data_IF_386265239587
#
_entry.id   IF_386265239587
#
_cell.length_a   1.000
_cell.length_b   1.000
_cell.length_c   1.000
_cell.angle_alpha   90.00
_cell.angle_beta   90.00
_cell.angle_gamma   90.00
#
_symmetry.space_group_name_H-M   'P 1'
#
loop_
_entity.id
_entity.type
_entity.pdbx_description
1 polymer ?
#
# COMPACT_ATOMS: atom_id res chain seq x y z
N UNK A 1 25.79 -13.17 -19.27
CA UNK A 1 25.81 -14.34 -20.48
C UNK A 1 25.19 -14.78 -20.43
N UNK A 2 24.76 -15.79 -19.66
CA UNK A 2 23.36 -17.10 -19.45
C UNK A 2 21.73 -16.47 -19.34
N UNK A 3 21.01 -16.23 -20.45
CA UNK A 3 19.89 -15.71 -20.65
C UNK A 3 19.95 -14.19 -21.03
N UNK A 4 20.92 -13.51 -21.76
CA UNK A 4 21.33 -12.13 -22.24
C UNK A 4 21.13 -12.19 -23.76
N UNK A 5 20.16 -11.49 -24.58
CA UNK A 5 20.39 -11.54 -25.96
C UNK A 5 21.87 -10.99 -26.71
N UNK A 6 22.31 -10.40 -26.04
CA UNK A 6 24.03 -10.26 -25.65
C UNK A 6 24.73 -11.21 -26.69
N UNK A 7 24.55 -12.60 -25.65
CA UNK A 7 25.40 -13.82 -26.64
C UNK A 7 24.85 -14.29 -27.93
N UNK A 8 23.70 -13.69 -28.53
CA UNK A 8 23.23 -13.97 -29.87
C UNK A 8 23.59 -12.47 -30.63
N UNK A 9 23.35 -11.48 -30.24
CA UNK A 9 23.85 -10.30 -30.88
C UNK A 9 25.35 -9.80 -31.14
N UNK A 10 26.49 -10.22 -30.01
CA UNK A 10 27.92 -10.01 -29.62
C UNK A 10 28.23 -10.10 -31.17
N UNK A 11 28.88 -11.78 -31.83
CA UNK A 11 29.03 -12.37 -32.45
C UNK A 11 28.54 -11.20 -33.91
N UNK A 12 27.59 -11.11 -34.31
CA UNK A 12 27.45 -10.95 -35.45
C UNK A 12 27.62 -8.99 -35.44
N UNK A 13 27.52 -8.76 -34.56
CA UNK A 13 27.87 -6.68 -34.58
C UNK A 13 29.63 -6.45 -34.11
N UNK A 14 29.93 -7.65 -33.57
CA UNK A 14 31.94 -7.92 -34.00
C UNK A 14 32.18 -8.08 -35.15
N UNK A 15 31.47 -8.87 -36.10
CA UNK A 15 31.87 -8.93 -37.32
C UNK A 15 31.55 -7.94 -38.22
N UNK A 16 30.83 -7.12 -37.82
CA UNK A 16 30.59 -6.24 -38.64
C UNK A 16 31.74 -4.90 -38.45
N UNK A 17 32.81 -5.08 -37.31
CA UNK A 17 33.50 -4.15 -36.86
C UNK A 17 35.04 -4.90 -37.73
N UNK A 18 35.00 -6.31 -37.24
CA UNK A 18 36.21 -6.75 -37.58
C UNK A 18 36.16 -7.31 -39.34
N UNK A 19 35.17 -7.29 -39.83
CA UNK A 19 35.42 -6.38 -41.81
C UNK A 19 35.59 -5.23 -42.37
N UNK A 20 35.65 -4.27 -41.24
CA UNK A 20 35.93 -2.60 -42.03
C UNK A 20 37.87 -2.92 -41.90
N UNK A 21 38.30 -1.71 -42.67
CA UNK A 21 39.75 -1.33 -42.94
C UNK A 21 39.69 -0.47 -41.74
N UNK A 22 41.39 -0.43 -41.16
CA UNK A 22 41.28 0.60 -40.04
C UNK A 22 41.46 2.13 -40.37
N UNK A 23 40.88 2.31 -41.64
CA UNK A 23 40.59 4.07 -41.55
C UNK A 23 39.24 4.14 -41.85
N UNK A 24 38.41 3.33 -41.73
CA UNK A 24 36.66 3.13 -41.99
C UNK A 24 36.52 2.72 -40.61
N UNK A 25 37.25 2.07 -39.91
CA UNK A 25 37.11 1.73 -38.44
C UNK A 25 37.00 3.27 -37.64
N UNK A 26 37.97 4.00 -37.58
CA UNK A 26 38.56 5.37 -36.70
C UNK A 26 37.46 6.42 -36.98
N UNK A 27 37.34 6.54 -38.80
CA UNK A 27 35.86 7.35 -39.20
C UNK A 27 34.47 6.64 -38.26
N UNK A 28 34.26 5.27 -38.30
CA UNK A 28 33.18 5.24 -37.43
C UNK A 28 33.14 5.59 -35.94
N UNK A 29 33.99 5.05 -35.52
CA UNK A 29 34.62 5.39 -33.97
C UNK A 29 34.48 7.25 -33.91
N UNK A 30 34.89 7.93 -34.45
CA UNK A 30 35.04 9.10 -34.33
C UNK A 30 33.51 9.58 -34.52
N UNK A 31 32.64 8.92 -35.61
CA UNK A 31 31.17 9.46 -36.05
C UNK A 31 29.92 8.89 -34.85
N UNK A 32 30.45 7.85 -33.97
CA UNK A 32 29.43 6.94 -32.90
C UNK A 32 29.80 8.21 -31.78
N UNK A 33 31.22 8.52 -31.61
CA UNK A 33 31.52 9.55 -29.98
C UNK A 33 31.74 10.75 -30.87
N UNK A 34 30.95 11.64 -31.21
CA UNK A 34 30.62 12.89 -31.88
C UNK A 34 29.08 12.61 -31.36
N UNK A 35 28.51 11.42 -31.99
CA UNK A 35 26.64 11.83 -31.19
C UNK A 35 26.30 11.18 -30.27
N UNK A 36 27.30 10.46 -29.52
CA UNK A 36 27.43 10.29 -27.65
C UNK A 36 27.62 11.26 -27.55
N UNK A 37 28.31 12.34 -27.43
CA UNK A 37 28.29 13.61 -26.98
C UNK A 37 27.03 14.37 -26.78
N UNK A 38 26.74 14.33 -27.90
CA UNK A 38 25.55 15.42 -28.39
C UNK A 38 24.32 14.65 -27.43
N UNK A 39 24.02 13.40 -27.64
CA UNK A 39 23.25 12.94 -26.49
C UNK A 39 23.46 12.79 -25.05
N UNK A 40 24.79 13.09 -24.67
CA UNK A 40 25.29 13.61 -23.35
C UNK A 40 25.22 14.66 -23.05
N UNK A 41 25.57 15.68 -23.53
CA UNK A 41 24.92 17.11 -23.52
C UNK A 41 23.61 17.26 -23.48
N UNK A 42 22.74 16.76 -24.78
CA UNK A 42 21.41 16.80 -24.50
C UNK A 42 20.63 16.36 -23.09
N UNK A 43 21.30 15.02 -22.21
CA UNK A 43 21.12 14.72 -21.47
C UNK A 43 21.18 15.76 -20.17
N UNK A 44 22.30 16.22 -20.17
CA UNK A 44 22.48 17.21 -19.23
C UNK A 44 21.98 18.94 -19.11
N UNK A 45 21.11 18.51 -20.51
CA UNK A 45 20.35 20.07 -20.31
C UNK A 45 18.58 19.62 -19.87
N UNK A 46 18.69 18.53 -20.19
CA UNK A 46 17.23 18.06 -19.49
C UNK A 46 17.09 18.14 -18.19
N UNK A 47 18.50 17.54 -17.79
CA UNK A 47 18.74 17.19 -16.36
C UNK A 47 18.61 18.92 -15.46
N UNK A 48 19.24 19.78 -16.33
CA UNK A 48 19.68 21.54 -15.56
C UNK A 48 17.82 21.87 -15.96
N UNK A 49 17.09 21.41 -16.80
CA UNK A 49 15.57 21.82 -16.39
C UNK A 49 14.59 21.09 -15.67
N UNK A 50 15.21 20.06 -14.82
CA UNK A 50 14.53 19.32 -13.67
C UNK A 50 13.58 18.36 -14.76
N UNK A 51 14.08 17.98 -15.79
CA UNK A 51 13.32 17.22 -16.72
C UNK A 51 13.91 15.86 -16.71
N UNK A 52 13.72 14.83 -17.02
CA UNK A 52 14.45 13.48 -17.55
C UNK A 52 14.48 13.27 -18.71
N UNK A 53 15.66 13.10 -19.62
CA UNK A 53 15.80 13.42 -21.03
C UNK A 53 14.64 11.99 -21.73
N UNK A 54 14.34 12.05 -22.82
CA UNK A 54 13.01 10.86 -23.45
C UNK A 54 13.52 9.24 -23.79
N UNK A 55 12.53 8.83 -23.72
CA UNK A 55 13.49 7.43 -23.59
C UNK A 55 14.21 7.00 -24.78
N UNK A 56 13.40 7.83 -26.41
CA UNK A 56 14.20 7.41 -27.09
C UNK A 56 15.56 7.57 -27.47
N UNK A 57 15.88 8.90 -26.74
CA UNK A 57 17.35 9.52 -26.81
C UNK A 57 18.16 8.28 -25.97
N UNK A 58 17.57 8.05 -24.58
CA UNK A 58 18.37 6.94 -24.14
C UNK A 58 18.37 6.08 -24.11
N UNK A 59 17.80 5.30 -25.24
CA UNK A 59 18.13 4.01 -25.86
C UNK A 59 19.39 4.19 -26.38
N UNK A 60 18.91 5.40 -27.49
CA UNK A 60 20.06 5.30 -28.65
C UNK A 60 21.60 5.65 -27.90
N UNK A 61 21.66 6.52 -26.50
CA UNK A 61 23.04 6.61 -25.94
C UNK A 61 23.31 5.17 -25.92
N UNK A 62 22.47 4.30 -25.12
CA UNK A 62 22.75 3.19 -24.48
C UNK A 62 23.62 2.50 -25.58
N UNK A 63 23.19 2.49 -26.70
CA UNK A 63 23.15 1.17 -27.98
C UNK A 63 24.32 2.09 -28.59
N UNK A 64 24.74 3.69 -28.94
CA UNK A 64 26.05 4.11 -28.93
C UNK A 64 26.93 3.95 -28.16
N UNK A 65 27.53 4.19 -26.81
CA UNK A 65 27.98 3.40 -25.77
C UNK A 65 28.58 2.39 -25.82
N UNK A 66 27.52 1.13 -26.41
CA UNK A 66 27.93 0.14 -26.37
C UNK A 66 28.56 0.14 -27.98
N UNK A 67 28.45 -0.11 -28.79
CA UNK A 67 29.14 0.11 -30.20
C UNK A 67 30.58 1.23 -30.23
N UNK A 68 30.62 2.10 -29.43
CA UNK A 68 31.75 2.54 -29.05
C UNK A 68 32.85 1.90 -28.59
N UNK A 69 32.20 1.09 -27.18
CA UNK A 69 32.95 0.22 -26.25
C UNK A 69 33.38 -1.26 -27.16
N UNK A 70 32.86 -1.31 -28.31
CA UNK A 70 32.73 -2.52 -29.62
C UNK A 70 33.90 -2.36 -30.31
N UNK A 71 33.69 -0.99 -30.73
CA UNK A 71 34.88 -0.40 -32.12
C UNK A 71 36.32 -0.22 -31.01
N UNK A 72 36.46 0.35 -29.91
CA UNK A 72 37.31 0.56 -29.46
C UNK A 72 37.94 -0.95 -28.99
N UNK A 73 37.52 -1.91 -28.36
CA UNK A 73 38.01 -3.31 -28.07
C UNK A 73 38.57 -3.55 -29.41
N UNK A 74 37.70 -4.02 -30.39
CA UNK A 74 38.83 -4.31 -32.06
C UNK A 74 39.87 -3.68 -32.20
N UNK A 75 39.33 -2.48 -31.91
CA UNK A 75 40.92 -1.44 -32.65
C UNK A 75 41.93 -1.91 -31.65
N UNK A 76 42.12 -1.91 -30.16
CA UNK A 76 43.02 -2.21 -29.31
C UNK A 76 43.58 -4.04 -29.28
N UNK A 77 42.24 -4.89 -29.67
CA UNK A 77 42.95 -5.78 -30.45
C UNK A 77 43.55 -6.23 -31.41
N UNK A 78 43.67 -5.63 -32.68
CA UNK A 78 44.38 -5.40 -34.21
C UNK A 78 45.74 -4.60 -33.34
N UNK A 79 45.58 -3.27 -31.94
CA UNK A 79 47.09 -2.86 -31.63
C UNK A 79 47.64 -4.34 -31.11
N UNK A 80 46.86 -5.11 -29.96
CA UNK A 80 47.57 -6.21 -29.42
C UNK A 80 47.77 -7.30 -30.94
N UNK A 81 47.46 -7.51 -31.27
CA UNK A 81 47.52 -8.80 -32.24
C UNK A 81 48.87 -8.38 -33.15
N UNK A 82 49.13 -6.97 -33.56
CA UNK A 82 49.94 -6.88 -34.87
C UNK A 82 51.29 -6.85 -33.97
N UNK A 83 51.94 -7.06 -32.82
CA UNK A 83 53.04 -7.29 -32.02
C UNK A 83 54.09 -6.03 -32.17
N UNK A 84 53.59 -5.23 -32.78
CA UNK A 84 55.09 -4.43 -33.31
C UNK A 84 55.77 -3.42 -31.85
N UNK A 85 55.10 -3.06 -31.46
CA UNK A 85 55.23 -2.14 -30.39
C UNK A 85 55.69 -2.59 -29.12
N UNK A 86 55.11 -3.97 -28.72
CA UNK A 86 56.10 -4.16 -27.91
C UNK A 86 57.03 -5.32 -28.05
N UNK A 87 57.43 -5.98 -29.40
CA UNK A 87 58.76 -6.21 -29.65
C UNK A 87 59.78 -5.44 -29.83
N UNK A 88 59.03 -4.11 -30.12
CA UNK A 88 60.25 -3.13 -29.90
C UNK A 88 60.74 -2.92 -28.29
N UNK A 89 59.32 -2.15 -27.85
CA UNK A 89 59.63 -1.91 -26.47
C UNK A 89 59.87 -2.62 -25.01
N UNK A 90 59.67 -4.05 -25.73
CA UNK A 90 59.87 -5.25 -24.70
C UNK A 90 58.47 -5.28 -23.55
N UNK A 91 58.85 -5.97 -22.74
CA UNK A 91 57.32 -6.68 -22.09
C UNK A 91 56.76 -5.76 -21.00
N UNK A 92 56.87 -4.49 -20.83
CA UNK A 92 56.10 -3.56 -20.37
C UNK A 92 55.09 -3.33 -21.45
N UNK A 93 55.20 -2.71 -22.55
CA UNK A 93 53.96 -2.03 -23.12
C UNK A 93 53.33 -3.58 -23.97
N UNK A 94 54.05 -4.87 -23.94
CA UNK A 94 53.11 -6.19 -23.85
C UNK A 94 51.67 -6.01 -22.63
N UNK A 95 52.24 -5.48 -21.11
CA UNK A 95 51.31 -5.39 -19.89
C UNK A 95 50.32 -4.38 -20.47
N UNK A 96 51.10 -3.00 -20.87
CA UNK A 96 50.13 -1.94 -20.98
C UNK A 96 49.07 -2.22 -22.03
N UNK A 97 49.59 -2.58 -23.22
CA UNK A 97 47.96 -3.02 -24.62
C UNK A 97 47.41 -4.03 -24.14
N UNK A 98 47.78 -5.12 -23.31
CA UNK A 98 46.88 -6.39 -22.49
C UNK A 98 45.95 -5.09 -22.00
N UNK A 99 46.47 -4.37 -20.91
CA UNK A 99 45.27 -3.95 -19.71
C UNK A 99 44.46 -3.24 -20.75
N UNK A 100 44.77 -2.15 -21.47
CA UNK A 100 44.48 -1.29 -22.22
C UNK A 100 42.96 -2.51 -23.62
N UNK A 101 43.23 -3.56 -23.75
CA UNK A 101 42.29 -4.34 -24.21
C UNK A 101 41.54 -4.66 -23.08
N UNK A 102 41.89 -5.36 -21.91
CA UNK A 102 40.81 -6.10 -20.63
C UNK A 102 39.74 -4.98 -20.65
N UNK A 103 40.16 -3.61 -20.25
CA UNK A 103 39.40 -2.72 -19.99
C UNK A 103 38.77 -2.52 -20.68
N UNK A 104 38.84 -2.28 -22.49
CA UNK A 104 37.47 -2.02 -23.25
C UNK A 104 36.41 -3.82 -23.31
N UNK A 105 37.53 -4.24 -23.47
CA UNK A 105 36.41 -5.44 -23.12
C UNK A 105 35.62 -5.51 -22.26
N UNK A 106 36.18 -5.36 -20.61
CA UNK A 106 35.11 -5.29 -19.41
C UNK A 106 33.83 -3.83 -19.93
N UNK A 107 34.14 -2.81 -20.87
CA UNK A 107 33.02 -1.88 -20.81
C UNK A 107 32.01 -2.84 -21.80
N UNK A 108 32.61 -3.52 -23.13
CA UNK A 108 31.48 -4.46 -23.50
C UNK A 108 30.70 -5.21 -22.83
N UNK A 109 31.33 -5.63 -21.65
CA UNK A 109 30.38 -6.74 -20.80
C UNK A 109 29.55 -5.64 -20.15
N UNK A 110 29.14 -4.15 -20.13
CA UNK A 110 27.99 -3.24 -19.41
C UNK A 110 26.78 -3.70 -20.28
N UNK A 111 26.63 -4.02 -20.87
CA UNK A 111 25.71 -4.07 -21.73
C UNK A 111 24.84 -5.53 -21.34
N UNK A 112 25.27 -6.84 -21.37
CA UNK A 112 24.84 -7.77 -20.49
C UNK A 112 24.43 -7.42 -19.10
N UNK A 113 25.21 -6.59 -18.62
CA UNK A 113 24.62 -6.09 -17.10
C UNK A 113 23.61 -5.48 -17.25
N UNK A 114 23.37 -4.70 -18.26
CA UNK A 114 22.26 -3.64 -18.09
C UNK A 114 21.08 -4.52 -18.43
N UNK A 115 21.04 -5.05 -19.45
CA UNK A 115 20.01 -6.59 -19.97
C UNK A 115 19.57 -7.35 -18.93
N UNK A 116 20.33 -7.58 -17.89
CA UNK A 116 19.89 -8.56 -16.93
C UNK A 116 19.25 -7.70 -15.66
N UNK A 117 19.90 -6.06 -15.27
CA UNK A 117 19.30 -5.47 -14.21
C UNK A 117 17.66 -4.87 -15.15
N UNK A 118 18.00 -4.69 -16.08
CA UNK A 118 16.04 -4.45 -16.94
C UNK A 118 15.25 -5.74 -16.99
N UNK A 119 15.53 -6.92 -16.61
CA UNK A 119 14.91 -7.93 -16.77
C UNK A 119 14.26 -8.30 -15.11
N UNK A 120 15.65 -7.96 -14.16
CA UNK A 120 14.72 -7.76 -12.72
C UNK A 120 13.91 -6.54 -12.78
N UNK A 121 14.26 -5.45 -13.08
CA UNK A 121 13.16 -4.29 -13.11
C UNK A 121 11.65 -4.76 -13.52
N UNK A 122 11.69 -5.75 -14.91
CA UNK A 122 10.49 -5.73 -15.57
C UNK A 122 9.90 -7.26 -14.59
N UNK A 123 10.39 -8.02 -13.39
CA UNK A 123 9.90 -8.69 -13.31
C UNK A 123 9.31 -8.51 -11.69
N UNK A 124 9.57 -7.35 -11.20
CA UNK A 124 9.00 -6.53 -9.97
C UNK A 124 7.08 -5.77 -10.09
N UNK A 125 6.32 -6.87 -9.53
CA UNK A 125 5.39 -5.94 -9.63
C UNK A 125 4.79 -4.68 -9.68
N UNK A 126 3.74 -3.93 -9.93
CA UNK A 126 3.55 -2.65 -9.53
C UNK A 126 2.95 -2.45 -8.36
N UNK A 127 3.17 -1.65 -7.45
CA UNK A 127 1.79 -1.74 -6.52
C UNK A 127 0.63 -1.07 -7.34
N UNK A 128 -0.25 -2.21 -6.03
CA UNK A 128 -2.16 -2.20 -6.59
C UNK A 128 -2.35 -0.87 -5.83
N UNK A 129 -3.42 -0.52 -7.05
CA UNK A 129 -3.99 0.59 -6.64
C UNK A 129 -4.86 0.97 -5.67
N UNK A 130 -5.31 1.97 -4.92
CA UNK A 130 -6.04 2.11 -3.71
C UNK A 130 -6.95 3.29 -4.10
N UNK A 131 -7.99 2.82 -4.92
CA UNK A 131 -9.48 3.46 -4.96
C UNK A 131 -10.66 3.63 -3.54
N UNK A 132 -11.02 4.97 -3.24
CA UNK A 132 -12.22 4.84 -2.76
C UNK A 132 -13.39 6.13 -3.15
N UNK A 133 -14.49 5.87 -3.04
CA UNK A 133 -15.32 6.87 -4.03
C UNK A 133 -14.62 7.58 -5.44
N UNK A 134 -13.95 6.65 -5.89
CA UNK A 134 -13.47 6.69 -7.33
C UNK A 134 -12.44 7.88 -7.12
N UNK A 135 -11.60 7.82 -6.34
CA UNK A 135 -10.65 8.71 -6.03
C UNK A 135 -9.34 7.72 -5.74
N UNK A 136 -8.15 7.55 -6.31
CA UNK A 136 -6.93 7.03 -6.10
C UNK A 136 -6.07 7.40 -5.38
N UNK A 137 -6.28 6.59 -4.10
CA UNK A 137 -5.39 7.66 -2.63
C UNK A 137 -3.95 8.09 -2.75
N UNK A 138 -3.56 7.22 -3.70
CA UNK A 138 -1.94 7.32 -3.84
C UNK A 138 -1.66 8.17 -4.64
N UNK A 139 -2.33 8.27 -5.66
CA UNK A 139 -1.59 9.47 -6.96
C UNK A 139 -2.77 10.94 -6.59
N UNK A 140 -3.90 11.21 -6.54
CA UNK A 140 -4.23 12.19 -5.87
C UNK A 140 -3.84 13.09 -4.28
N UNK A 141 -3.75 14.32 -4.97
CA UNK A 141 -3.62 15.25 -3.52
C UNK A 141 -3.88 14.94 -2.34
N UNK A 142 -3.32 15.04 -1.44
CA UNK A 142 -3.25 14.15 0.12
C UNK A 142 -4.72 14.73 0.80
N UNK A 143 -4.70 15.60 0.67
CA UNK A 143 -5.69 16.64 1.44
C UNK A 143 -7.12 15.75 0.67
N UNK A 144 -7.36 15.53 -0.65
CA UNK A 144 -8.43 15.17 -1.65
C UNK A 144 -8.23 13.52 -1.11
N UNK A 145 -7.48 13.22 -0.87
CA UNK A 145 -7.35 11.66 -0.59
C UNK A 145 -7.80 11.34 1.04
N UNK A 146 -7.04 12.07 1.88
CA UNK A 146 -7.52 12.25 3.12
C UNK A 146 -9.58 12.58 3.43
N UNK A 147 -9.86 13.46 2.49
CA UNK A 147 -10.84 13.83 2.66
C UNK A 147 -12.03 12.47 2.34
N UNK A 148 -11.71 12.24 0.63
CA UNK A 148 -12.57 10.98 0.38
C UNK A 148 -12.22 9.76 1.46
N UNK A 149 -11.31 9.53 2.19
CA UNK A 149 -11.32 8.16 2.97
C UNK A 149 -12.30 8.32 4.70
N UNK A 150 -11.87 9.63 4.83
CA UNK A 150 -12.33 9.88 6.03
C UNK A 150 -13.95 9.93 6.19
N UNK A 151 -14.56 10.60 4.78
CA UNK A 151 -16.11 10.73 4.64
C UNK A 151 -16.52 9.13 4.39
N UNK A 152 -15.76 8.39 3.63
CA UNK A 152 -16.34 7.20 3.33
C UNK A 152 -16.65 6.22 4.43
N UNK A 153 -15.28 6.34 5.49
CA UNK A 153 -15.94 5.56 6.69
C UNK A 153 -16.43 6.30 7.60
N UNK A 154 -16.79 7.53 8.01
CA UNK A 154 -18.32 8.17 8.59
C UNK A 154 -18.96 7.45 8.61
N UNK A 155 -19.44 7.39 6.66
CA UNK A 155 -20.80 6.95 6.21
C UNK A 155 -20.91 5.44 6.11
N UNK A 156 -19.90 4.35 6.01
CA UNK A 156 -19.84 3.17 5.82
C UNK A 156 -19.51 2.18 7.16
N UNK A 157 -18.98 2.73 8.45
CA UNK A 157 -17.86 1.79 9.91
C UNK A 157 -19.48 0.93 10.02
N UNK A 158 -19.35 -0.08 10.05
CA UNK A 158 -20.58 -0.73 10.96
C UNK A 158 -19.92 -0.07 12.31
N UNK A 159 -18.97 -0.52 13.38
CA UNK A 159 -19.13 0.26 14.17
C UNK A 159 -19.19 0.79 14.72
N UNK A 160 -19.14 2.16 13.81
CA UNK A 160 -20.03 4.01 14.29
C UNK A 160 -21.16 4.01 14.06
N UNK A 161 -21.82 2.73 13.13
CA UNK A 161 -23.47 2.36 13.07
C UNK A 161 -23.82 2.11 14.40
N UNK A 162 -22.81 1.20 15.21
CA UNK A 162 -23.20 0.30 16.19
C UNK A 162 -23.13 1.91 17.44
N UNK A 163 -22.06 2.33 17.64
CA UNK A 163 -22.13 3.70 18.67
C UNK A 163 -23.22 4.96 18.38
N UNK A 164 -23.91 4.29 16.99
CA UNK A 164 -24.51 5.94 17.09
C UNK A 164 -26.12 5.05 17.45
N UNK A 165 -26.21 3.69 17.31
CA UNK A 165 -27.00 2.95 17.80
C UNK A 165 -27.61 3.35 19.54
N UNK A 166 -26.34 2.97 19.90
CA UNK A 166 -26.24 3.09 21.23
C UNK A 166 -26.74 4.57 22.20
N UNK A 167 -25.96 5.58 21.54
CA UNK A 167 -26.43 6.85 21.90
C UNK A 167 -28.40 6.89 21.31
N UNK A 168 -28.74 6.12 20.58
CA UNK A 168 -30.17 6.74 20.59
C UNK A 168 -30.52 5.91 21.65
N UNK A 169 -30.21 4.62 21.92
CA UNK A 169 -30.72 3.89 22.69
C UNK A 169 -30.83 5.00 24.23
N UNK A 170 -29.76 5.31 24.40
CA UNK A 170 -29.94 6.17 25.94
C UNK A 170 -30.28 7.41 26.39
N UNK A 171 -30.90 7.81 24.81
CA UNK A 171 -31.74 8.75 24.24
C UNK A 171 -33.12 8.25 24.77
N UNK A 172 -33.74 7.18 24.21
CA UNK A 172 -34.91 6.34 24.32
C UNK A 172 -34.90 6.09 26.01
N UNK A 173 -34.01 5.76 26.47
CA UNK A 173 -33.61 5.47 28.21
C UNK A 173 -34.58 6.84 29.14
N UNK A 174 -33.86 7.79 28.46
CA UNK A 174 -34.38 9.24 29.60
C UNK A 174 -36.47 9.09 29.08
N UNK A 175 -36.95 8.66 28.26
CA UNK A 175 -38.22 8.37 28.54
C UNK A 175 -38.65 7.18 29.11
N UNK A 176 -37.97 6.32 29.09
CA UNK A 176 -38.03 5.48 30.58
C UNK A 176 -38.39 5.83 31.56
N UNK A 177 -36.93 6.40 32.19
CA UNK A 177 -36.90 6.79 33.31
C UNK A 177 -37.54 7.83 33.73
N UNK A 178 -38.44 9.05 32.57
CA UNK A 178 -39.14 10.26 32.92
C UNK A 178 -40.54 9.33 33.18
N UNK A 179 -40.96 8.59 32.53
CA UNK A 179 -42.06 7.74 32.74
C UNK A 179 -42.44 7.14 34.59
N UNK A 180 -41.02 6.77 35.10
CA UNK A 180 -40.58 5.85 36.11
C UNK A 180 -41.14 7.35 37.31
N UNK A 181 -41.66 8.54 36.74
CA UNK A 181 -41.88 9.74 37.45
C UNK A 181 -43.56 9.76 38.01
N UNK A 182 -43.62 9.28 36.81
CA UNK A 182 -45.18 9.75 37.05
C UNK A 182 -45.76 8.54 37.65
N UNK A 183 -47.41 8.95 38.32
CA UNK A 183 -47.93 7.79 38.91
C UNK A 183 -47.69 6.37 37.94
N UNK A 184 -48.22 4.97 38.92
CA UNK A 184 -48.64 3.99 37.99
C UNK A 184 -50.11 3.47 38.98
N UNK A 185 -50.83 3.05 37.75
CA UNK A 185 -52.11 2.56 38.38
C UNK A 185 -52.14 1.01 37.72
N UNK A 186 -51.78 -0.25 38.61
CA UNK A 186 -51.83 -1.74 37.97
C UNK A 186 -53.00 -2.41 38.45
N UNK A 187 -53.72 -3.23 37.15
CA UNK A 187 -54.94 -3.80 37.34
C UNK A 187 -54.55 -5.35 37.91
N UNK A 188 -54.95 -6.00 38.63
CA UNK A 188 -54.68 -7.62 38.60
C UNK A 188 -55.88 -8.05 38.78
N UNK A 189 -56.61 -9.05 38.58
CA UNK A 189 -57.19 -10.27 37.78
C UNK A 189 -56.73 -11.23 38.75
N UNK A 190 -57.51 -12.13 39.46
CA UNK A 190 -57.15 -13.47 39.81
C UNK A 190 -58.55 -14.25 40.13
N UNK A 191 -58.41 -15.30 39.28
CA UNK A 191 -59.12 -16.57 39.79
C UNK A 191 -59.18 -17.69 40.03
N UNK A 192 -59.17 -18.17 41.28
CA UNK A 192 -59.21 -19.38 41.92
C UNK A 192 -59.73 -20.44 41.91
N UNK A 193 -60.38 -22.03 41.43
CA UNK A 193 -60.68 -22.58 41.60
C UNK A 193 -60.26 -23.91 41.92
N UNK A 194 -60.51 -24.08 44.01
CA UNK A 194 -60.59 -25.10 44.35
C UNK A 194 -61.45 -25.80 44.31
N UNK A 195 -61.31 -27.41 44.03
CA UNK A 195 -62.03 -28.36 44.34
C UNK A 195 -62.07 -28.79 45.65
N UNK A 196 -63.46 -29.21 46.03
CA UNK A 196 -64.01 -29.98 47.59
C UNK A 196 -62.51 -30.48 48.54
N UNK A 197 -62.25 -30.29 49.71
CA UNK A 197 -61.20 -31.27 50.18
C UNK A 197 -62.27 -32.18 51.01
N UNK A 198 -61.32 -33.54 51.21
CA UNK A 198 -61.64 -34.81 51.61
C UNK A 198 -62.90 -35.49 50.66
N UNK A 199 -63.00 -34.49 49.34
CA UNK A 199 -63.58 -35.49 48.20
C UNK A 199 -62.90 -36.04 47.07
N UNK A 200 -63.32 -37.43 46.88
CA UNK A 200 -61.67 -38.10 45.63
C UNK A 200 -62.77 -37.77 44.50
N UNK A 201 -62.89 -36.20 44.19
CA UNK A 201 -63.21 -35.75 42.81
C UNK A 201 -62.38 -34.46 42.66
N UNK A 202 -61.16 -34.62 42.40
CA UNK A 202 -60.21 -33.75 42.10
C UNK A 202 -60.32 -32.87 41.23
N UNK A 203 -61.23 -32.82 40.20
CA UNK A 203 -61.37 -32.36 39.12
C UNK A 203 -62.89 -31.67 38.75
N UNK A 204 -63.36 -31.58 40.28
CA UNK A 204 -64.93 -31.17 40.57
C UNK A 204 -64.42 -29.61 40.33
N UNK A 205 -64.60 -28.84 39.42
CA UNK A 205 -64.16 -27.10 39.76
C UNK A 205 -65.58 -26.64 39.61
N UNK A 206 -66.38 -26.65 40.41
CA UNK A 206 -67.64 -25.86 40.51
C UNK A 206 -67.85 -24.33 40.42
N UNK A 207 -68.77 -24.00 39.70
CA UNK A 207 -68.99 -22.67 39.50
C UNK A 207 -69.11 -22.05 40.75
N UNK A 208 -69.65 -22.31 41.81
CA UNK A 208 -69.68 -21.96 43.16
C UNK A 208 -68.61 -21.96 44.30
N UNK A 209 -67.68 -22.65 43.60
CA UNK A 209 -65.97 -22.72 44.56
C UNK A 209 -65.00 -22.11 43.87
N UNK A 210 -65.35 -20.80 42.43
CA UNK A 210 -64.68 -19.92 41.74
C UNK A 210 -64.48 -18.89 42.67
N UNK A 211 -63.64 -17.99 42.85
CA UNK A 211 -63.47 -16.98 43.73
C UNK A 211 -62.60 -15.68 42.45
N UNK A 212 -63.27 -15.05 42.24
CA UNK A 212 -62.73 -13.72 41.33
C UNK A 212 -62.44 -12.83 42.13
N UNK A 213 -61.15 -12.09 42.09
CA UNK A 213 -60.64 -10.95 42.50
C UNK A 213 -60.10 -10.01 42.00
N UNK A 214 -60.63 -8.47 41.79
CA UNK A 214 -60.22 -7.63 40.95
C UNK A 214 -59.03 -6.90 41.99
N UNK A 215 -57.87 -6.48 41.92
CA UNK A 215 -57.46 -5.73 42.75
C UNK A 215 -57.00 -4.48 41.61
N UNK A 216 -56.91 -3.02 42.47
CA UNK A 216 -56.80 -1.83 41.62
C UNK A 216 -55.79 -0.99 42.77
N UNK A 217 -54.48 -1.25 42.15
CA UNK A 217 -53.42 -0.61 43.34
C UNK A 217 -53.08 0.14 42.46
N UNK A 218 -52.55 1.84 42.93
CA UNK A 218 -51.82 2.76 42.54
C UNK A 218 -51.16 3.86 43.15
N UNK A 219 -50.35 3.90 42.57
CA UNK A 219 -49.11 5.01 43.38
C UNK A 219 -49.10 6.41 42.94
N UNK A 220 -49.30 6.98 43.67
CA UNK A 220 -49.48 8.65 43.35
C UNK A 220 -47.99 9.21 43.39
N UNK A 221 -47.09 10.00 42.75
CA UNK A 221 -46.15 10.78 42.61
C UNK A 221 -46.00 11.97 43.26
N UNK A 222 -45.73 11.48 44.47
CA UNK A 222 -46.03 12.50 45.73
C UNK A 222 -44.31 12.85 46.30
N UNK A 223 -43.62 12.00 46.42
CA UNK A 223 -42.35 12.12 46.82
C UNK A 223 -41.48 10.76 46.12
N UNK A 224 -41.14 10.84 45.19
CA UNK A 224 -40.00 10.00 44.33
C UNK A 224 -38.57 11.21 44.29
N UNK A 225 -37.84 10.56 45.65
CA UNK A 225 -36.46 11.37 45.62
C UNK A 225 -35.35 10.35 44.74
N UNK A 226 -35.71 8.98 44.34
CA UNK A 226 -34.60 7.99 44.19
C UNK A 226 -35.06 7.64 42.48
N UNK A 227 -36.27 7.91 41.68
CA UNK A 227 -36.51 7.70 40.46
C UNK A 227 -36.03 9.29 40.14
N UNK A 228 -36.39 10.53 40.96
CA UNK A 228 -35.48 11.67 40.46
C UNK A 228 -33.76 12.01 40.22
N UNK A 229 -33.36 11.22 41.12
CA UNK A 229 -31.85 10.80 40.76
C UNK A 229 -31.60 9.62 39.56
N UNK A 230 -32.38 8.94 39.46
CA UNK A 230 -32.08 7.88 38.17
C UNK A 230 -32.42 8.94 36.87
N UNK A 231 -33.08 9.48 37.12
CA UNK A 231 -33.79 10.12 35.73
C UNK A 231 -32.24 11.38 35.50
N UNK A 232 -31.74 12.47 36.67
CA UNK A 232 -30.71 12.64 36.85
C UNK A 232 -29.61 11.83 36.24
N UNK A 233 -29.31 10.56 36.52
CA UNK A 233 -27.98 9.94 36.01
C UNK A 233 -28.84 9.38 34.76
N UNK A 234 -29.53 9.30 34.01
CA UNK A 234 -30.00 9.27 32.93
C UNK A 234 -29.62 10.35 31.71
N UNK A 235 -29.67 11.28 32.15
CA UNK A 235 -29.50 12.71 30.91
C UNK A 235 -28.19 13.15 31.36
N UNK A 236 -26.97 12.46 32.58
CA UNK A 236 -25.55 12.28 32.45
C UNK A 236 -24.74 11.60 31.74
N UNK A 237 -26.30 10.64 31.93
CA UNK A 237 -25.02 9.15 31.20
C UNK A 237 -25.57 9.46 29.28
N UNK A 238 -26.52 10.14 29.05
CA UNK A 238 -26.69 10.39 27.74
C UNK A 238 -25.54 11.50 27.06
N UNK A 239 -25.22 12.49 27.88
CA UNK A 239 -24.30 13.28 27.80
C UNK A 239 -22.88 12.86 27.48
N UNK A 240 -22.72 11.79 28.62
CA UNK A 240 -21.40 11.42 28.54
C UNK A 240 -21.44 10.24 26.64
N UNK A 241 -22.21 9.49 26.97
CA UNK A 241 -22.93 9.10 25.43
C UNK A 241 -22.93 9.73 24.16
N UNK A 242 -22.76 10.67 24.38
CA UNK A 242 -22.40 12.13 23.05
C UNK A 242 -21.20 12.34 23.04
N UNK A 243 -20.77 12.54 24.39
CA UNK A 243 -19.27 13.07 24.20
C UNK A 243 -18.05 11.66 23.74
N UNK A 244 -18.68 10.45 23.86
CA UNK A 244 -17.74 9.16 23.69
C UNK A 244 -18.39 9.07 22.08
N UNK A 245 -19.83 9.12 21.63
CA UNK A 245 -19.61 9.55 20.03
C UNK A 245 -18.82 10.26 19.17
N UNK A 246 -18.64 11.70 19.73
CA UNK A 246 -18.37 12.52 19.03
C UNK A 246 -16.74 12.06 19.48
N UNK A 247 -16.04 11.44 20.62
CA UNK A 247 -14.68 11.04 20.64
C UNK A 247 -14.03 9.89 19.83
N UNK A 248 -15.47 9.36 19.38
CA UNK A 248 -15.08 7.72 18.25
C UNK A 248 -15.00 8.44 16.80
N UNK A 249 -15.71 9.51 16.54
CA UNK A 249 -15.83 9.61 15.53
C UNK A 249 -15.02 10.32 15.04
N UNK A 250 -13.62 11.24 16.29
CA UNK A 250 -12.41 11.94 15.69
C UNK A 250 -11.15 10.74 15.91
N UNK A 251 -11.53 9.78 16.93
CA UNK A 251 -10.67 8.52 16.83
C UNK A 251 -10.58 8.05 15.12
N UNK A 252 -12.10 7.65 14.40
CA UNK A 252 -12.11 6.68 13.30
C UNK A 252 -11.43 7.65 12.05
N UNK A 253 -11.53 9.25 11.91
CA UNK A 253 -10.96 9.91 11.15
C UNK A 253 -9.11 10.35 11.37
N UNK A 254 -8.53 10.30 12.59
CA UNK A 254 -7.15 9.61 12.36
C UNK A 254 -7.24 8.69 12.47
N UNK A 255 -7.29 7.46 12.55
CA UNK A 255 -6.85 5.92 12.34
C UNK A 255 -6.70 5.67 10.39
N UNK A 256 -7.88 6.25 10.00
CA UNK A 256 -8.33 6.50 8.56
C UNK A 256 -6.96 7.55 8.01
N UNK A 257 -6.50 8.52 8.49
CA UNK A 257 -6.04 9.25 8.04
C UNK A 257 -4.22 9.02 8.32
N UNK A 258 -3.92 7.79 9.10
CA UNK A 258 -2.26 7.32 9.89
C UNK A 258 -2.31 6.37 8.72
N UNK A 259 -3.57 5.58 8.56
CA UNK A 259 -3.41 4.59 7.46
C UNK A 259 -3.18 4.57 5.79
N UNK A 260 -3.74 5.94 5.43
CA UNK A 260 -3.75 6.26 4.49
C UNK A 260 -1.84 7.09 4.22
N UNK A 261 -2.11 8.03 5.37
CA UNK A 261 -0.41 8.45 5.00
C UNK A 261 0.92 6.98 5.13
N UNK A 262 0.86 6.26 5.98
CA UNK A 262 1.42 4.93 5.89
C UNK A 262 1.25 4.51 4.78
N UNK A 263 0.01 4.03 4.16
CA UNK A 263 0.24 3.41 2.53
C UNK A 263 0.65 4.48 1.50
N UNK A 264 0.81 5.16 1.53
CA UNK A 264 1.64 6.11 0.63
C UNK A 264 3.11 5.94 1.14
N UNK A 265 3.45 6.33 1.94
CA UNK A 265 4.58 5.86 2.34
C UNK A 265 5.06 4.73 2.07
N UNK A 266 4.89 3.45 2.58
CA UNK A 266 4.73 1.93 1.93
C UNK A 266 5.53 2.46 0.29
N UNK A 267 3.93 3.07 -0.37
CA UNK A 267 4.05 3.13 -1.56
C UNK A 267 5.72 3.54 -1.91
N UNK A 268 6.07 4.54 -1.87
CA UNK A 268 7.37 5.76 -2.00
C UNK A 268 8.57 4.88 -1.57
N UNK A 269 8.67 4.20 -0.19
CA UNK A 269 9.50 3.15 0.12
C UNK A 269 9.94 2.29 -0.74
N UNK A 270 8.61 1.42 -1.33
CA UNK A 270 8.75 0.42 -2.32
C UNK A 270 9.21 0.79 -3.62
N UNK A 271 9.20 2.14 -4.10
CA UNK A 271 9.91 2.59 -4.95
C UNK A 271 11.35 2.93 -5.06
N UNK A 272 11.78 3.30 -3.79
CA UNK A 272 13.28 3.39 -3.44
C UNK A 272 13.81 1.71 -3.35
N UNK A 273 12.66 1.36 -2.28
CA UNK A 273 13.67 -0.50 -2.19
C UNK A 273 13.97 -0.97 -3.42
N UNK A 274 13.16 -0.47 -4.47
CA UNK A 274 13.62 -1.24 -6.10
C UNK A 274 15.36 -0.55 -6.14
N UNK A 275 15.37 0.75 -6.03
CA UNK A 275 16.30 1.25 -6.08
C UNK A 275 17.80 0.33 -5.70
N UNK A 276 17.31 0.76 -4.04
CA UNK A 276 18.53 -0.17 -3.41
C UNK A 276 18.70 -0.94 -4.07
N UNK A 277 17.77 -2.28 -4.33
CA UNK A 277 18.35 -3.26 -4.95
C UNK A 277 19.22 -3.38 -6.31
N UNK A 278 18.73 -2.25 -7.14
CA UNK A 278 19.49 -2.41 -8.33
C UNK A 278 21.02 -1.57 -7.37
N UNK A 279 21.03 -1.03 -6.94
CA UNK A 279 22.28 -0.51 -6.24
C UNK A 279 22.91 -2.13 -5.70
N UNK A 280 22.82 -2.71 -4.95
CA UNK A 280 23.33 -3.86 -4.83
C UNK A 280 23.91 -5.27 -5.24
N UNK A 281 23.22 -5.28 -6.31
CA UNK A 281 23.07 -5.53 -7.92
C UNK A 281 24.93 -5.12 -8.57
N UNK A 282 24.91 -3.58 -8.73
CA UNK A 282 25.82 -2.88 -9.16
C UNK A 282 27.21 -3.17 -8.00
N UNK A 283 26.65 -3.23 -6.65
CA UNK A 283 28.16 -3.24 -5.80
C UNK A 283 28.67 -4.64 -5.48
N UNK A 284 27.82 -5.77 -6.36
CA UNK A 284 28.63 -7.20 -6.34
C UNK A 284 28.97 -6.90 -7.15
N UNK A 285 28.26 -6.85 -8.56
CA UNK A 285 29.25 -6.42 -9.80
C UNK A 285 31.01 -5.79 -9.77
N UNK A 286 30.59 -5.18 -8.71
CA UNK A 286 32.19 -4.24 -9.17
C UNK A 286 33.06 -4.85 -7.70
N UNK A 287 32.42 -5.64 -7.00
CA UNK A 287 32.71 -6.69 -5.90
C UNK A 287 33.80 -7.81 -6.85
N UNK A 288 32.72 -8.92 -7.95
CA UNK A 288 33.19 -9.46 -8.46
C UNK A 288 34.37 -8.92 -9.06
N UNK A 289 34.34 -8.16 -10.19
CA UNK A 289 35.37 -7.46 -10.86
C UNK A 289 36.53 -7.36 -10.30
N UNK A 290 36.48 -6.78 -9.01
CA UNK A 290 37.89 -6.14 -8.20
C UNK A 290 38.40 -7.78 -8.01
N UNK A 291 37.65 -8.39 -7.39
CA UNK A 291 37.98 -10.00 -7.07
C UNK A 291 38.75 -10.87 -8.17
N UNK A 292 38.59 -10.49 -9.37
CA UNK A 292 38.95 -11.10 -10.96
C UNK A 292 39.80 -10.30 -11.38
N UNK A 293 40.00 -9.07 -11.00
CA UNK A 293 41.01 -8.52 -11.94
C UNK A 293 42.62 -8.81 -11.78
N UNK A 294 43.26 -9.00 -12.75
CA UNK A 294 44.82 -9.49 -12.76
C UNK A 294 46.17 -8.70 -11.52
N UNK A 295 46.13 -9.13 -10.83
CA UNK A 295 47.84 -8.40 -10.42
C UNK A 295 48.36 -7.73 -11.22
N UNK A 296 48.77 -6.68 -10.93
CA UNK A 296 49.46 -5.68 -11.87
C UNK A 296 51.41 -5.93 -11.54
N UNK A 297 51.89 -6.64 -12.62
CA UNK A 297 53.18 -7.06 -12.50
C UNK A 297 54.10 -6.18 -12.73
N UNK A 298 54.89 -5.63 -11.81
CA UNK A 298 56.31 -4.47 -11.73
C UNK A 298 55.82 -3.12 -11.21
N UNK A 299 55.04 -3.15 -10.33
CA UNK A 299 54.97 -1.73 -9.69
C UNK A 299 55.84 -1.90 -8.63
N UNK A 300 57.46 -1.37 -8.59
CA UNK A 300 58.46 -0.67 -8.28
C UNK A 300 57.61 0.27 -7.52
N UNK A 301 57.47 0.14 -6.16
CA UNK A 301 57.21 1.39 -5.59
C UNK A 301 56.16 0.62 -3.64
N UNK A 302 57.08 -0.09 -3.46
CA UNK A 302 56.98 -0.38 -1.87
C UNK A 302 56.00 -0.94 -1.20
N UNK A 303 55.89 -2.05 -0.52
CA UNK A 303 55.04 -3.31 0.59
C UNK A 303 53.71 -3.69 0.42
N UNK A 304 53.86 -4.22 -1.30
CA UNK A 304 53.00 -5.44 -1.70
C UNK A 304 53.64 -6.98 -1.16
N UNK A 305 54.22 -6.87 0.13
CA UNK A 305 55.02 -8.25 0.91
C UNK A 305 53.25 -8.56 1.21
N UNK A 306 52.99 -9.97 0.99
CA UNK A 306 52.38 -10.49 1.04
C UNK A 306 50.53 -10.18 0.41
N UNK A 307 50.29 -10.96 -0.94
CA UNK A 307 49.31 -11.17 -1.82
C UNK A 307 48.13 -11.39 -1.35
N UNK A 308 47.87 -12.24 -0.22
CA UNK A 308 47.41 -12.98 0.92
C UNK A 308 46.12 -12.17 1.05
N UNK A 309 46.69 -11.10 2.23
CA UNK A 309 46.06 -10.02 2.69
C UNK A 309 45.12 -8.79 1.90
N UNK A 310 45.27 -8.42 0.84
CA UNK A 310 44.50 -8.35 -0.33
C UNK A 310 43.51 -8.88 -1.13
N UNK A 311 44.04 -10.12 -0.94
CA UNK A 311 42.99 -11.36 -1.43
C UNK A 311 41.94 -11.29 -0.41
N UNK A 312 42.45 -11.59 0.72
CA UNK A 312 41.52 -11.63 1.35
C UNK A 312 40.44 -11.06 1.95
N UNK A 313 41.16 -9.27 1.80
CA UNK A 313 40.23 -7.96 1.66
C UNK A 313 39.11 -8.30 0.64
N UNK A 314 39.69 -8.71 -0.64
CA UNK A 314 38.69 -8.46 -1.91
C UNK A 314 37.75 -10.00 -1.32
N UNK A 315 38.01 -11.18 -0.81
CA UNK A 315 36.70 -11.93 -0.77
C UNK A 315 35.87 -11.21 0.30
N UNK A 316 36.17 -10.41 1.74
CA UNK A 316 35.50 -10.40 2.48
C UNK A 316 34.63 -8.72 1.51
N UNK A 317 35.33 -8.38 0.95
CA UNK A 317 34.13 -7.52 0.03
C UNK A 317 33.48 -7.71 -0.70
N UNK A 318 33.73 -9.57 -1.72
CA UNK A 318 32.87 -9.65 -2.24
C UNK A 318 31.66 -10.87 -1.31
N UNK A 319 31.98 -11.30 -0.40
CA UNK A 319 30.68 -11.80 0.44
C UNK A 319 29.51 -10.38 1.22
N UNK A 320 30.38 -9.60 1.46
CA UNK A 320 29.72 -8.04 1.77
C UNK A 320 28.53 -8.04 1.36
N UNK A 321 28.98 -7.87 -0.24
CA UNK A 321 28.02 -7.86 -1.15
C UNK A 321 27.31 -8.26 -1.66
N UNK A 322 27.85 -9.73 -1.31
CA UNK A 322 26.40 -10.55 -1.31
C UNK A 322 25.28 -10.72 -0.49
N UNK A 323 25.59 -10.75 1.01
CA UNK A 323 25.18 -10.37 2.13
C UNK A 323 23.56 -8.66 1.82
N UNK A 324 24.58 -7.71 1.50
CA UNK A 324 24.16 -6.69 1.04
C UNK A 324 22.74 -6.90 -0.38
N UNK A 325 23.04 -7.73 -0.88
CA UNK A 325 22.35 -7.82 -2.41
C UNK A 325 21.12 -8.53 -1.48
N UNK A 326 21.01 -9.75 -0.53
CA UNK A 326 20.24 -10.51 0.05
C UNK A 326 19.33 -9.74 0.79
N UNK A 327 19.77 -9.02 1.49
CA UNK A 327 18.93 -8.12 2.79
C UNK A 327 18.38 -6.95 2.01
N UNK A 328 19.18 -6.64 0.56
CA UNK A 328 18.45 -5.45 0.37
C UNK A 328 16.86 -6.63 -0.76
N UNK A 329 16.92 -7.48 -1.11
CA UNK A 329 15.69 -8.48 -2.14
C UNK A 329 14.88 -8.87 -0.90
N UNK A 330 15.37 -9.31 0.40
CA UNK A 330 14.17 -8.98 1.56
C UNK A 330 13.52 -7.90 2.24
N UNK A 331 14.29 -6.81 1.96
CA UNK A 331 13.88 -5.32 2.17
C UNK A 331 12.50 -5.29 1.19
N UNK A 332 13.02 -5.50 0.16
CA UNK A 332 12.00 -5.53 -1.25
C UNK A 332 10.87 -6.05 -1.06
N UNK A 333 10.83 -7.53 -0.36
CA UNK A 333 9.77 -8.38 0.00
C UNK A 333 9.33 -8.11 0.95
N UNK A 334 9.55 -7.35 1.89
CA UNK A 334 8.87 -6.95 3.40
C UNK A 334 8.01 -6.08 3.32
N UNK A 335 8.84 -4.63 2.27
CA UNK A 335 8.46 -3.63 2.05
C UNK A 335 6.64 -3.73 1.54
N UNK A 336 6.63 -4.80 0.22
CA UNK A 336 5.92 -4.82 -0.38
C UNK A 336 4.82 -5.55 0.41
N UNK A 337 4.86 -6.87 1.26
CA UNK A 337 3.58 -7.42 2.05
C UNK A 337 3.19 -6.44 3.25
N UNK A 338 3.88 -5.21 3.61
CA UNK A 338 3.78 -4.17 4.44
C UNK A 338 2.74 -3.32 3.64
N UNK A 339 2.93 -2.86 2.48
CA UNK A 339 1.98 -2.18 1.73
C UNK A 339 0.40 -3.33 1.27
N UNK A 340 0.71 -4.05 1.12
CA UNK A 340 -0.18 -5.21 0.71
C UNK A 340 -0.98 -5.34 2.13
N UNK A 341 -0.25 -5.67 3.40
CA UNK A 341 -0.83 -5.48 4.84
C UNK A 341 -1.83 -4.52 5.37
N UNK A 342 -1.02 -3.20 5.04
CA UNK A 342 -1.91 -1.90 5.68
C UNK A 342 -3.35 -1.47 3.97
N UNK A 343 -3.35 -1.77 3.06
CA UNK A 343 -4.30 -1.80 2.40
C UNK A 343 -5.20 -2.70 2.61
N UNK A 344 -4.90 -4.28 2.83
CA UNK A 344 -6.32 -4.81 3.42
C UNK A 344 -7.01 -4.17 4.65
N UNK A 345 -5.80 -3.87 5.81
CA UNK A 345 -6.66 -2.96 6.98
C UNK A 345 -7.28 -1.55 6.56
N UNK A 346 -6.93 -1.07 5.74
CA UNK A 346 -7.61 0.15 5.29
C UNK A 346 -8.89 -0.15 4.70
N UNK A 347 -8.90 -1.02 3.86
CA UNK A 347 -10.06 -1.77 2.97
C UNK A 347 -11.08 -2.40 4.12
N UNK A 348 -10.71 -3.09 5.04
CA UNK A 348 -11.56 -4.14 6.37
C UNK A 348 -12.41 -2.91 7.07
N UNK A 349 -11.36 -1.72 7.40
CA UNK A 349 -11.94 -0.42 8.27
C UNK A 349 -12.77 0.70 7.18
N UNK A 350 -12.39 0.47 6.07
CA UNK A 350 -14.11 1.33 5.58
C UNK A 350 -14.33 0.14 4.60
N UNK A 351 -14.88 -0.91 5.33
CA UNK A 351 -16.30 -2.12 4.80
C UNK A 351 -15.89 -1.87 3.68
N UNK A 352 -15.07 -1.97 2.62
CA UNK A 352 -14.88 -2.26 1.31
C UNK A 352 -14.24 -3.34 0.93
N UNK A 353 -14.10 -4.60 1.98
CA UNK A 353 -13.42 -5.64 1.67
C UNK A 353 -14.17 -6.76 1.12
N UNK A 354 -15.09 -7.11 0.36
CA UNK A 354 -15.86 -8.56 -0.09
C UNK A 354 -15.34 -9.49 -0.18
N UNK A 355 -15.86 -10.44 0.86
CA UNK A 355 -15.28 -12.12 1.41
C UNK A 355 -16.05 -12.81 -0.04
N UNK A 356 -15.37 -14.08 -0.15
CA UNK A 356 -15.80 -14.99 -0.95
C UNK A 356 -16.52 -16.08 0.10
N UNK A 357 -17.39 -16.75 -0.42
CA UNK A 357 -17.44 -17.96 0.93
C UNK A 357 -16.72 -18.34 1.24
N UNK A 358 -15.53 -18.61 0.71
CA UNK A 358 -14.69 -19.23 1.44
C UNK A 358 -13.79 -18.41 2.29
N UNK A 359 -13.78 -17.46 2.64
CA UNK A 359 -13.74 -16.21 3.63
C UNK A 359 -12.06 -15.12 2.61
N UNK A 360 -12.02 -15.83 1.62
CA UNK A 360 -11.20 -15.23 0.78
C UNK A 360 -11.30 -13.55 0.13
N UNK A 361 -10.68 -12.66 0.29
CA UNK A 361 -11.29 -10.82 -0.41
C UNK A 361 -10.97 -11.56 -1.66
N UNK A 362 -12.01 -10.80 -2.30
CA UNK A 362 -12.21 -10.60 -3.69
C UNK A 362 -11.98 -9.19 -4.26
N UNK A 363 -10.04 -9.02 -5.01
CA UNK A 363 -10.18 -7.61 -4.72
C UNK A 363 -10.16 -7.38 -6.01
N UNK A 364 -11.81 -6.76 -6.70
CA UNK A 364 -12.35 -6.29 -7.44
C UNK A 364 -11.68 -4.77 -7.91
N UNK A 365 -11.04 -3.92 -7.14
CA UNK A 365 -10.19 -2.85 -6.66
C UNK A 365 -8.72 -2.90 -7.54
N UNK A 366 -8.56 -3.71 -7.35
CA UNK A 366 -7.06 -4.40 -8.36
C UNK A 366 -7.11 -4.16 -9.62
N UNK A 367 -8.08 -4.53 -9.81
CA UNK A 367 -8.26 -4.79 -11.20
C UNK A 367 -9.22 -3.56 -12.36
N UNK A 368 -9.98 -2.50 -11.58
CA UNK A 368 -10.51 -1.42 -11.76
C UNK A 368 -9.59 -0.49 -12.10
N UNK A 369 -10.33 0.29 -13.24
CA UNK A 369 -9.91 1.93 -12.73
C UNK A 369 -10.49 2.00 -11.60
N UNK A 370 -9.88 3.67 -10.77
CA UNK A 370 -10.77 4.04 -9.76
C UNK A 370 -11.86 5.23 -10.52
N UNK A 371 -12.13 4.94 -11.93
CA UNK A 371 -13.58 6.02 -12.46
C UNK A 371 -14.77 5.09 -12.08
N UNK A 372 -15.51 5.85 -11.13
CA UNK A 372 -16.42 5.47 -11.05
C UNK A 372 -17.58 4.95 -11.71
N UNK A 373 -18.24 3.54 -11.36
CA UNK A 373 -18.86 3.38 -11.88
C UNK A 373 -20.25 4.39 -11.75
N UNK A 374 -19.92 5.24 -12.84
CA UNK A 374 -21.13 5.77 -13.26
C UNK A 374 -22.46 4.99 -13.40
N UNK A 375 -23.62 4.68 -12.40
CA UNK A 375 -24.31 3.88 -12.52
C UNK A 375 -24.35 2.14 -12.48
N UNK A 376 -23.92 1.89 -11.56
CA UNK A 376 -24.63 0.53 -11.17
C UNK A 376 -25.56 0.66 -10.33
N UNK A 377 -26.68 0.64 -11.08
CA UNK A 377 -28.00 0.84 -10.21
C UNK A 377 -27.94 0.14 -9.35
N UNK A 378 -27.80 0.62 -7.88
CA UNK A 378 -28.14 -0.83 -6.65
C UNK A 378 -29.09 -1.65 -6.98
N UNK A 379 -28.67 -3.02 -7.35
CA UNK A 379 -29.37 -3.98 -7.18
C UNK A 379 -30.31 -3.70 -5.98
N UNK A 380 -31.86 -3.65 -6.61
CA UNK A 380 -32.76 -2.98 -6.06
C UNK A 380 -33.26 -4.34 -5.25
N UNK A 381 -33.19 -4.73 -3.72
CA UNK A 381 -33.62 -5.81 -3.28
C UNK A 381 -35.03 -5.55 -2.93
N UNK A 382 -35.99 -5.56 -4.15
CA UNK A 382 -37.17 -5.19 -4.21
C UNK A 382 -38.09 -5.99 -3.47
N UNK A 383 -37.85 -6.08 -2.01
CA UNK A 383 -38.68 -6.49 -0.58
C UNK A 383 -39.19 -6.19 0.19
N UNK A 384 -39.18 -4.30 0.18
CA UNK A 384 -39.61 -3.55 1.52
C UNK A 384 -40.28 -2.70 0.64
N UNK A 385 -42.14 -2.99 1.64
CA UNK A 385 -43.25 -1.97 1.03
C UNK A 385 -43.02 -0.39 0.71
N UNK A 386 -43.71 -0.40 -0.15
CA UNK A 386 -43.51 1.27 -0.39
C UNK A 386 -44.43 1.78 0.27
N UNK A 387 -43.82 3.31 1.24
CA UNK A 387 -44.62 3.94 1.94
C UNK A 387 -44.86 4.82 0.85
N UNK A 388 -46.34 5.42 0.85
CA UNK A 388 -46.76 6.27 -0.38
C UNK A 388 -46.09 7.58 -0.26
N UNK A 389 -45.69 8.55 -1.07
CA UNK A 389 -45.17 9.66 -1.15
C UNK A 389 -46.91 10.71 -1.61
N UNK A 390 -47.66 11.41 -0.76
CA UNK A 390 -48.44 12.51 -1.69
C UNK A 390 -48.38 13.67 -0.80
N UNK A 391 -47.53 14.41 -2.14
CA UNK A 391 -46.98 15.74 -1.57
C UNK A 391 -48.19 16.94 -0.93
N UNK A 392 -47.55 17.98 0.14
CA UNK A 392 -47.56 19.27 0.13
C UNK A 392 -46.09 19.80 1.28
N UNK A 393 -45.63 20.45 1.49
CA UNK A 393 -45.14 21.95 2.16
C UNK A 393 -44.51 21.15 3.39
N UNK A 394 -43.23 21.60 3.65
CA UNK A 394 -42.21 21.83 4.60
C UNK A 394 -41.33 21.46 4.65
N UNK A 395 -39.75 22.18 4.27
CA UNK A 395 -38.84 22.23 4.46
C UNK A 395 -38.55 21.36 6.08
N UNK A 396 -37.66 20.75 6.55
CA UNK A 396 -37.74 20.07 7.67
C UNK A 396 -37.27 18.56 7.99
N UNK A 397 -35.57 19.16 8.24
CA UNK A 397 -34.95 17.95 8.53
C UNK A 397 -35.33 16.88 9.70
N UNK A 398 -34.65 15.90 9.89
CA UNK A 398 -34.93 14.69 10.99
C UNK A 398 -34.94 15.35 12.23
N UNK A 399 -35.22 16.65 12.78
CA UNK A 399 -35.88 17.14 14.01
C UNK A 399 -37.36 17.34 14.39
N UNK A 400 -38.09 16.80 13.08
CA UNK A 400 -39.73 16.92 13.37
C UNK A 400 -40.49 16.20 13.90
N UNK A 401 -39.77 15.00 14.56
CA UNK A 401 -40.85 13.85 15.22
C UNK A 401 -40.63 13.99 16.79
N UNK A 402 -39.66 14.88 16.92
CA UNK A 402 -39.01 14.70 18.38
C UNK A 402 -39.86 16.24 18.89
N UNK A 403 -41.27 15.11 20.06
CA UNK A 403 -41.63 15.96 20.86
C UNK A 403 -40.14 16.23 21.73
N UNK A 404 -39.71 17.42 21.80
CA UNK A 404 -38.86 18.06 23.07
C UNK A 404 -39.48 17.56 24.47
N UNK A 405 -38.43 17.09 25.50
CA UNK A 405 -39.10 16.41 26.45
C UNK A 405 -39.18 17.76 27.44
N UNK A 406 -41.32 17.39 27.69
CA UNK A 406 -41.84 18.24 28.47
C UNK A 406 -41.43 18.80 29.57
N UNK A 407 -41.28 20.38 29.63
CA UNK A 407 -40.61 20.68 30.77
C UNK A 407 -41.83 20.65 32.08
N UNK A 408 -41.73 19.30 33.15
CA UNK A 408 -42.74 19.08 34.22
C UNK A 408 -42.03 20.65 34.89
N UNK A 409 -43.12 21.32 35.25
CA UNK A 409 -42.93 22.37 36.36
C UNK A 409 -42.97 21.71 37.57
N UNK A 410 -41.98 21.44 38.05
CA UNK A 410 -41.94 21.17 39.85
C UNK A 410 -42.20 22.11 40.28
N UNK A 411 -43.34 22.46 40.90
CA UNK A 411 -43.78 23.31 42.31
C UNK A 411 -43.74 22.58 43.20
#
# INVERSE_FOLDING_TARGET
MKGTQFKEKLPKRWAEWEAMTKEELAAKLKAINIRRLELQESKADFERKGKQQPNTEKLELGEKDFEFFLGRFERNLRLYEQKVNWLRNGVDDQLNQFENLIEDFLLVLVEPRNEKLEKTRKSWPAVPRVCVDGVDLLKTEIDEALFAGCRHALTNRLDLMNGRAQLMDSWRQIAVSANALQGVMNVEYSLLGTSPANVAQPVNFNAGSLRHRLILTGDLPLVRIQERNAYRATLINWQRQRRNLMAFEDTIIEDVRNEIRQLRAFSQTYDIQKLVVELAYLVLDNALETTYAPSKPGGAGGTQGNNESAQAAFTEQLLAAQRSKLSAQNGLFTIWIDYLSARTFLYRDLELLPLDPRGVWIDEIETCHCDLPANKPAETVTNLRSIPNGAEGTRGGPASFLLPPRKISLK
#
